data_IF_097008222150
#
_entry.id   IF_097008222150
#
_cell.length_a   1.000
_cell.length_b   1.000
_cell.length_c   1.000
_cell.angle_alpha   90.00
_cell.angle_beta   90.00
_cell.angle_gamma   90.00
#
_symmetry.space_group_name_H-M   'P 1'
#
loop_
_entity.id
_entity.type
_entity.pdbx_description
1 polymer ?
#
# COMPACT_ATOMS: atom_id res chain seq x y z
N UNK A 1 -18.83 6.75 -25.20
CA UNK A 1 -19.15 6.86 -23.90
C UNK A 1 -18.47 6.34 -23.27
N UNK A 2 -18.36 7.42 -22.26
CA UNK A 2 -16.78 7.12 -21.37
C UNK A 2 -16.26 6.38 -20.44
N UNK A 3 -15.78 5.57 -20.07
CA UNK A 3 -15.73 3.96 -19.19
C UNK A 3 -15.31 5.11 -17.90
N UNK A 4 -16.49 4.73 -16.33
CA UNK A 4 -15.89 5.45 -15.43
C UNK A 4 -14.46 4.53 -15.04
N UNK A 5 -13.60 5.50 -14.58
CA UNK A 5 -11.95 5.13 -14.21
C UNK A 5 -11.48 5.75 -13.04
N UNK A 6 -10.96 5.22 -12.02
CA UNK A 6 -10.43 5.59 -10.99
C UNK A 6 -9.17 5.28 -10.68
N UNK A 7 -8.13 6.12 -9.79
CA UNK A 7 -6.99 5.90 -9.50
C UNK A 7 -7.21 4.82 -7.89
N UNK A 8 -6.56 3.98 -8.03
CA UNK A 8 -6.07 3.23 -6.68
C UNK A 8 -4.60 2.50 -6.28
N UNK A 9 -4.71 3.47 -4.75
CA UNK A 9 -2.94 2.45 -4.40
C UNK A 9 -2.82 1.43 -4.56
N UNK A 10 -1.44 0.78 -4.83
CA UNK A 10 -0.70 -0.34 -4.93
C UNK A 10 -1.49 -0.83 -3.33
N UNK A 11 -1.25 -0.66 -2.67
CA UNK A 11 -1.85 -0.98 -1.01
C UNK A 11 -3.05 -1.27 -0.81
N UNK A 12 -4.14 -0.89 -1.78
CA UNK A 12 -5.26 -1.48 -1.73
C UNK A 12 -5.59 -3.10 -1.96
N UNK A 13 -6.07 -3.68 -1.84
CA UNK A 13 -6.45 -5.07 -2.49
C UNK A 13 -7.51 -4.70 -3.36
N UNK A 14 -7.28 -5.17 -4.36
CA UNK A 14 -8.46 -5.47 -5.32
C UNK A 14 -9.45 -5.96 -4.85
N UNK A 15 -10.94 -6.30 -4.41
CA UNK A 15 -11.64 -7.23 -4.20
C UNK A 15 -11.94 -8.17 -5.73
N UNK A 16 -12.06 -9.12 -5.45
CA UNK A 16 -11.98 -10.13 -7.00
C UNK A 16 -13.23 -9.70 -7.47
N UNK A 17 -13.13 -8.51 -8.51
CA UNK A 17 -14.32 -8.12 -9.50
C UNK A 17 -13.24 -7.90 -10.47
N UNK A 18 -14.64 -8.39 -11.42
CA UNK A 18 -14.21 -7.72 -12.55
C UNK A 18 -13.68 -6.93 -13.54
N UNK A 19 -12.40 -6.60 -14.02
CA UNK A 19 -12.23 -5.27 -14.47
C UNK A 19 -10.62 -5.41 -15.09
N UNK A 20 -9.84 -4.52 -15.85
CA UNK A 20 -8.64 -4.18 -16.39
C UNK A 20 -8.21 -3.35 -15.78
N UNK A 21 -7.03 -3.42 -14.93
CA UNK A 21 -5.97 -2.53 -14.61
C UNK A 21 -5.04 -2.15 -15.39
N UNK A 22 -4.35 -1.17 -15.19
CA UNK A 22 -3.24 -1.04 -16.01
C UNK A 22 -2.46 0.00 -14.82
N UNK A 23 -1.04 -0.49 -14.52
CA UNK A 23 -0.31 0.23 -13.56
C UNK A 23 0.04 1.52 -14.64
N UNK A 24 0.36 3.02 -13.90
CA UNK A 24 0.72 4.45 -14.12
C UNK A 24 2.29 4.49 -14.25
N UNK A 25 2.69 4.30 -14.85
CA UNK A 25 3.89 4.81 -15.23
C UNK A 25 4.48 5.65 -13.98
N UNK A 26 5.60 5.89 -12.80
CA UNK A 26 6.46 6.50 -12.16
C UNK A 26 6.30 7.84 -13.13
N UNK A 27 6.20 8.20 -13.87
CA UNK A 27 7.06 9.84 -14.58
C UNK A 27 5.28 10.41 -15.00
N UNK A 28 4.59 9.66 -14.77
CA UNK A 28 3.10 10.53 -14.89
C UNK A 28 2.51 10.74 -13.54
N UNK A 29 3.48 10.70 -12.69
CA UNK A 29 2.76 11.27 -11.24
C UNK A 29 3.70 11.63 -10.44
N UNK A 30 3.61 11.94 -9.35
CA UNK A 30 4.21 12.56 -8.51
C UNK A 30 4.51 11.26 -7.23
N UNK A 31 5.73 11.39 -6.55
CA UNK A 31 5.85 9.60 -5.64
C UNK A 31 4.61 10.09 -4.75
N UNK A 32 4.26 8.55 -4.34
CA UNK A 32 3.39 8.67 -3.39
C UNK A 32 4.04 8.60 -1.99
N UNK A 33 3.56 9.71 -0.89
CA UNK A 33 3.55 9.31 0.05
C UNK A 33 2.74 8.52 0.73
N UNK A 34 3.43 7.11 1.29
CA UNK A 34 2.84 6.26 2.05
C UNK A 34 2.99 6.28 3.35
N UNK A 35 2.04 6.27 4.16
CA UNK A 35 2.47 6.18 5.71
C UNK A 35 1.56 5.02 6.19
N UNK A 36 2.12 4.43 7.20
CA UNK A 36 1.83 3.65 7.97
C UNK A 36 1.16 3.99 9.55
N UNK A 37 0.05 3.41 10.07
CA UNK A 37 -0.35 4.27 11.19
C UNK A 37 -1.20 3.68 12.53
N UNK A 38 -1.38 3.90 13.12
CA UNK A 38 -1.75 2.88 13.99
C UNK A 38 -2.96 3.89 14.52
N UNK A 39 -4.31 3.15 14.68
CA UNK A 39 -5.49 3.73 14.82
C UNK A 39 -5.89 4.07 15.84
N UNK A 40 -6.01 5.42 17.12
CA UNK A 40 -5.84 5.44 18.17
C UNK A 40 -6.80 4.93 19.27
N UNK A 41 -8.28 4.26 19.04
CA UNK A 41 -9.18 4.19 19.47
C UNK A 41 -9.70 2.52 18.86
N UNK A 42 -8.11 1.73 18.24
CA UNK A 42 -8.45 0.43 17.97
C UNK A 42 -8.18 0.14 19.40
N UNK A 43 -8.87 -1.73 19.44
CA UNK A 43 -8.94 -2.28 20.10
C UNK A 43 -7.75 -3.43 20.54
N UNK A 44 -7.15 -2.92 19.36
CA UNK A 44 -5.73 -3.83 18.98
C UNK A 44 -4.63 -3.74 19.07
N UNK A 45 -3.96 -2.66 20.06
CA UNK A 45 -2.80 -1.44 19.91
C UNK A 45 -1.23 -2.59 19.67
N UNK A 46 -0.93 -3.27 20.37
CA UNK A 46 -0.01 -3.97 20.95
C UNK A 46 0.58 -4.51 19.65
N UNK A 47 -1.00 -5.38 19.29
CA UNK A 47 -1.14 -6.05 17.72
C UNK A 47 -0.78 -5.32 16.65
N UNK A 48 -0.93 -4.22 16.47
CA UNK A 48 -0.70 -3.39 15.95
C UNK A 48 0.61 -2.14 15.68
N UNK A 49 1.27 -1.76 17.01
CA UNK A 49 2.60 -2.11 17.10
C UNK A 49 3.77 -3.08 16.34
N UNK A 50 3.35 -4.28 16.81
CA UNK A 50 3.98 -5.11 16.64
C UNK A 50 4.18 -5.62 14.98
N UNK A 51 3.45 -5.36 14.44
CA UNK A 51 2.95 -4.87 12.62
C UNK A 51 3.85 -3.95 11.87
N UNK A 52 3.71 -2.24 12.88
CA UNK A 52 4.34 -1.45 12.20
C UNK A 52 5.96 -2.32 12.49
N UNK A 53 6.22 -2.73 13.60
CA UNK A 53 7.77 -3.64 14.14
C UNK A 53 8.65 -4.73 12.82
N UNK A 54 7.52 -4.97 12.63
CA UNK A 54 7.54 -6.35 11.40
C UNK A 54 7.99 -5.62 10.16
N UNK A 55 6.88 -4.81 9.15
CA UNK A 55 7.15 -4.03 8.32
C UNK A 55 8.26 -3.11 8.25
N UNK A 56 9.03 -2.67 9.45
CA UNK A 56 9.78 -2.07 9.51
C UNK A 56 11.04 -2.61 9.82
N UNK A 57 11.44 -3.57 10.12
CA UNK A 57 12.04 -4.62 10.34
C UNK A 57 13.31 -5.32 8.76
N UNK A 58 14.21 -5.52 8.76
CA UNK A 58 15.04 -5.99 7.52
C UNK A 58 14.12 -7.10 6.84
N UNK A 59 13.72 -8.06 6.97
CA UNK A 59 12.80 -8.99 6.80
C UNK A 59 11.07 -8.31 5.91
N UNK A 60 11.02 -7.56 6.46
CA UNK A 60 9.47 -7.01 6.19
C UNK A 60 9.98 -5.66 5.15
N UNK A 61 10.80 -4.65 4.93
CA UNK A 61 11.34 -3.71 4.17
C UNK A 61 11.76 -4.73 3.02
N UNK A 62 12.71 -6.06 3.05
CA UNK A 62 13.01 -6.64 1.47
C UNK A 62 11.48 -7.34 1.28
N UNK A 63 10.48 -7.62 1.78
CA UNK A 63 9.40 -7.81 1.09
C UNK A 63 8.81 -7.00 0.35
N UNK A 64 8.40 -5.93 1.24
CA UNK A 64 7.89 -4.76 0.38
C UNK A 64 8.49 -4.12 -0.67
N UNK A 65 10.14 -4.06 -0.98
CA UNK A 65 10.79 -3.69 -2.16
C UNK A 65 10.07 -4.97 -3.02
N UNK A 66 9.85 -6.10 -3.19
CA UNK A 66 9.84 -7.49 -3.84
C UNK A 66 8.20 -7.07 -4.64
N UNK A 67 7.81 -5.97 -4.03
CA UNK A 67 6.51 -5.22 -4.11
C UNK A 67 6.06 -3.85 -5.21
N UNK A 68 7.58 -3.60 -5.12
CA UNK A 68 7.80 -2.07 -5.62
C UNK A 68 7.74 -1.45 -4.93
N UNK A 69 7.64 -1.53 -3.53
CA UNK A 69 7.73 -0.25 -2.76
C UNK A 69 9.20 0.05 -2.65
N UNK A 70 9.23 1.22 -2.16
CA UNK A 70 10.73 1.93 -1.61
C UNK A 70 10.68 2.09 -0.24
N UNK A 71 12.63 1.65 -0.19
CA UNK A 71 12.74 2.00 1.54
C UNK A 71 12.64 3.34 2.27
N UNK A 72 12.07 4.02 3.36
CA UNK A 72 12.43 5.31 3.62
C UNK A 72 13.61 5.76 3.42
#
# INVERSE_FOLDING_TARGET
MAVPSSFIPLALVRAKREGHAVEVDERRHQPINQAIAVVKASRKQEAARRFVEFVMSSEGQTLLERYGYRKP
#
